data_IF_770367327026
#
_entry.id   IF_770367327026
#
_cell.length_a   1.000
_cell.length_b   1.000
_cell.length_c   1.000
_cell.angle_alpha   90.00
_cell.angle_beta   90.00
_cell.angle_gamma   90.00
#
_symmetry.space_group_name_H-M   'P 1'
#
loop_
_entity.id
_entity.type
_entity.pdbx_description
1 polymer ?
#
# COMPACT_ATOMS: atom_id res chain seq x y z
N UNK A 1 23.74 -5.60 -25.14
CA UNK A 1 22.64 -6.67 -25.43
C UNK A 1 21.55 -6.21 -25.87
N UNK A 2 20.42 -7.07 -26.06
CA UNK A 2 19.20 -6.28 -26.72
C UNK A 2 18.13 -6.28 -25.36
N UNK A 3 17.27 -5.47 -25.33
CA UNK A 3 16.14 -5.69 -24.43
C UNK A 3 15.19 -6.54 -25.30
N UNK A 4 14.56 -7.22 -24.81
CA UNK A 4 13.05 -7.88 -25.20
C UNK A 4 11.81 -7.74 -24.03
N UNK A 5 10.95 -7.06 -24.87
CA UNK A 5 9.87 -7.13 -24.42
C UNK A 5 8.58 -8.19 -25.00
N UNK A 6 8.71 -8.64 -23.84
CA UNK A 6 7.52 -10.06 -24.10
C UNK A 6 6.20 -9.87 -23.66
N UNK A 7 5.17 -9.57 -24.32
CA UNK A 7 3.77 -9.70 -24.09
C UNK A 7 3.58 -10.80 -23.94
N UNK A 8 2.94 -11.10 -22.24
CA UNK A 8 2.19 -12.07 -22.12
C UNK A 8 0.92 -11.54 -21.96
N UNK A 9 -0.28 -12.56 -22.41
CA UNK A 9 -1.90 -12.24 -22.34
C UNK A 9 -2.42 -13.37 -21.32
N UNK A 10 -3.73 -13.26 -20.68
CA UNK A 10 -4.52 -14.32 -19.68
C UNK A 10 -5.60 -14.11 -21.24
N UNK A 11 -5.68 -15.26 -21.99
CA UNK A 11 -6.87 -15.66 -22.84
C UNK A 11 -8.21 -15.73 -22.31
N UNK A 12 -8.68 -16.00 -21.16
CA UNK A 12 -9.69 -15.82 -20.04
C UNK A 12 -10.21 -14.78 -19.87
N UNK A 13 -9.09 -13.39 -19.77
CA UNK A 13 -9.30 -12.41 -18.92
C UNK A 13 -9.02 -11.09 -20.31
N UNK A 14 -8.53 -11.23 -21.09
CA UNK A 14 -7.97 -10.73 -21.93
C UNK A 14 -6.82 -9.54 -20.95
N UNK A 15 -6.80 -9.92 -20.16
CA UNK A 15 -5.32 -9.33 -19.68
C UNK A 15 -4.07 -9.17 -20.30
N UNK A 16 -3.33 -8.40 -20.46
CA UNK A 16 -1.75 -8.26 -21.09
C UNK A 16 -0.81 -7.83 -20.19
N UNK A 17 0.14 -8.24 -19.88
CA UNK A 17 1.40 -7.64 -19.40
C UNK A 17 2.43 -8.04 -20.25
N UNK A 18 3.56 -7.58 -19.80
CA UNK A 18 5.23 -7.58 -20.47
C UNK A 18 6.20 -8.00 -19.08
N UNK A 19 6.77 -9.11 -19.69
CA UNK A 19 8.25 -9.24 -19.37
C UNK A 19 9.25 -8.97 -20.28
N UNK A 20 10.07 -8.11 -19.47
CA UNK A 20 11.04 -7.47 -20.11
C UNK A 20 12.33 -8.56 -19.80
N UNK A 21 12.97 -8.88 -20.95
CA UNK A 21 14.15 -9.28 -20.64
C UNK A 21 15.28 -9.06 -21.41
N UNK A 22 16.27 -8.37 -20.86
CA UNK A 22 17.81 -7.95 -21.58
C UNK A 22 18.70 -9.49 -21.61
N UNK A 23 19.03 -9.74 -22.90
CA UNK A 23 19.69 -10.70 -22.99
C UNK A 23 20.47 -10.55 -24.25
N UNK A 24 22.09 -11.13 -24.88
CA UNK A 24 22.96 -11.42 -25.80
C UNK A 24 22.19 -12.15 -26.19
N UNK A 25 21.29 -13.46 -25.93
CA UNK A 25 21.27 -14.91 -26.25
C UNK A 25 19.44 -14.46 -27.00
N UNK A 26 19.65 -13.50 -28.03
CA UNK A 26 18.47 -13.43 -28.78
C UNK A 26 17.90 -14.62 -29.24
N UNK A 27 18.56 -15.44 -30.13
CA UNK A 27 18.26 -16.42 -30.04
C UNK A 27 17.17 -17.43 -29.22
N UNK A 28 17.57 -17.42 -27.79
CA UNK A 28 16.86 -17.98 -26.83
C UNK A 28 15.76 -17.33 -26.45
N UNK A 29 15.47 -16.50 -26.57
CA UNK A 29 14.16 -15.83 -26.34
C UNK A 29 13.38 -16.07 -25.46
N UNK A 30 12.36 -16.99 -26.21
CA UNK A 30 11.20 -17.41 -25.77
C UNK A 30 11.65 -18.46 -25.03
N UNK A 31 12.47 -19.41 -24.70
CA UNK A 31 12.68 -20.31 -24.00
C UNK A 31 13.01 -19.85 -22.72
N UNK A 32 13.83 -18.46 -22.49
CA UNK A 32 14.34 -17.58 -21.59
C UNK A 32 12.86 -17.07 -21.09
N UNK A 33 11.94 -16.71 -21.42
CA UNK A 33 11.02 -16.18 -21.03
C UNK A 33 9.74 -17.06 -20.65
N UNK A 34 9.38 -18.13 -21.54
CA UNK A 34 8.85 -19.51 -20.88
C UNK A 34 9.50 -19.99 -19.55
N UNK A 35 10.76 -19.93 -19.46
CA UNK A 35 10.96 -20.42 -18.07
C UNK A 35 10.88 -19.60 -17.27
N UNK A 36 10.82 -18.25 -17.53
CA UNK A 36 10.96 -16.98 -16.05
C UNK A 36 8.98 -17.18 -16.16
N UNK A 37 8.38 -17.26 -16.85
CA UNK A 37 6.60 -17.26 -16.65
C UNK A 37 6.62 -18.42 -15.91
N UNK A 38 7.13 -20.11 -16.12
CA UNK A 38 7.17 -21.21 -15.42
C UNK A 38 7.46 -20.94 -13.83
N UNK A 39 8.99 -20.30 -13.81
CA UNK A 39 9.18 -20.22 -12.29
C UNK A 39 8.19 -19.27 -11.71
N UNK A 40 7.80 -18.22 -12.45
CA UNK A 40 6.65 -17.46 -11.49
C UNK A 40 5.50 -18.02 -11.23
N UNK A 41 4.94 -19.07 -11.78
CA UNK A 41 3.94 -19.39 -11.84
C UNK A 41 4.04 -20.65 -10.44
N UNK A 42 5.31 -21.31 -10.97
CA UNK A 42 5.50 -22.61 -10.25
C UNK A 42 6.34 -22.12 -9.09
N UNK A 43 6.78 -21.50 -8.55
CA UNK A 43 7.96 -21.12 -7.39
C UNK A 43 8.04 -22.28 -6.55
N UNK A 44 9.03 -22.59 -5.85
CA UNK A 44 9.13 -23.73 -5.34
C UNK A 44 8.96 -23.17 -3.81
N UNK A 45 7.96 -23.36 -3.20
CA UNK A 45 7.66 -23.11 -1.80
C UNK A 45 9.05 -23.05 -0.78
N UNK A 46 9.75 -23.65 -0.96
CA UNK A 46 11.28 -23.92 -0.56
C UNK A 46 12.38 -22.98 -0.63
N UNK A 47 11.81 -21.83 -1.40
CA UNK A 47 12.90 -20.97 -1.30
C UNK A 47 12.02 -19.62 -1.49
N UNK A 48 10.75 -19.76 -0.68
CA UNK A 48 10.07 -18.25 -0.09
C UNK A 48 10.51 -18.74 1.15
N UNK A 49 10.50 -17.07 1.49
CA UNK A 49 10.42 -17.00 3.45
C UNK A 49 8.77 -16.86 3.79
N UNK A 50 8.31 -17.13 2.90
CA UNK A 50 6.17 -16.92 3.08
C UNK A 50 5.64 -17.93 2.08
N UNK A 51 4.85 -18.86 2.44
CA UNK A 51 4.05 -19.54 1.75
C UNK A 51 2.97 -18.37 0.62
N UNK A 52 2.48 -16.94 0.94
CA UNK A 52 2.00 -16.48 0.79
C UNK A 52 1.83 -15.43 -0.75
N UNK A 53 2.90 -15.67 -1.07
CA UNK A 53 3.65 -15.23 -2.64
C UNK A 53 3.72 -16.24 -3.58
N UNK A 54 3.80 -17.53 -2.76
CA UNK A 54 3.35 -18.63 -4.14
C UNK A 54 2.41 -18.85 -4.64
N UNK A 55 1.21 -18.45 -3.33
CA UNK A 55 -0.20 -18.55 -3.96
C UNK A 55 -0.38 -17.41 -4.20
N UNK A 56 0.19 -16.45 -3.96
CA UNK A 56 -0.23 -14.94 -4.98
C UNK A 56 0.03 -15.15 -6.47
N UNK A 57 1.33 -15.51 -6.41
CA UNK A 57 1.80 -15.90 -7.85
C UNK A 57 1.29 -16.69 -9.00
N UNK A 58 1.04 -17.72 -8.06
CA UNK A 58 -0.17 -19.02 -8.84
C UNK A 58 -1.28 -18.96 -9.15
N UNK A 59 -1.88 -17.86 -8.28
CA UNK A 59 -3.25 -17.16 -8.44
C UNK A 59 -3.24 -16.21 -9.45
N UNK A 60 -2.28 -15.58 -9.28
CA UNK A 60 -2.36 -14.02 -10.74
C UNK A 60 -1.80 -14.37 -12.06
N UNK A 61 -0.73 -15.44 -11.97
CA UNK A 61 -0.06 -15.53 -13.12
C UNK A 61 -0.45 -17.24 -13.75
N UNK A 62 -1.10 -17.76 -13.42
CA UNK A 62 -1.70 -19.57 -13.97
C UNK A 62 -1.49 -19.30 -15.35
N UNK A 63 -2.26 -18.70 -15.54
CA UNK A 63 -3.46 -18.55 -16.60
C UNK A 63 -2.99 -17.35 -17.85
N UNK A 64 -1.96 -16.86 -17.43
CA UNK A 64 -1.03 -16.11 -18.55
C UNK A 64 0.18 -16.95 -19.23
N UNK A 65 -0.34 -16.47 -20.97
CA UNK A 65 0.70 -17.16 -22.08
C UNK A 65 1.87 -16.04 -22.85
N UNK A 66 2.64 -16.41 -23.73
CA UNK A 66 3.28 -15.81 -23.85
C UNK A 66 2.65 -15.38 -25.79
N UNK A 67 2.38 -13.93 -25.74
CA UNK A 67 1.81 -13.81 -27.24
C UNK A 67 2.61 -12.88 -28.28
N UNK A 68 3.82 -12.08 -27.80
CA UNK A 68 4.04 -11.62 -28.62
C UNK A 68 5.67 -11.11 -28.40
N UNK A 69 6.76 -10.91 -28.76
CA UNK A 69 8.11 -10.58 -28.64
C UNK A 69 8.64 -9.37 -29.23
N UNK A 70 8.93 -8.07 -28.86
CA UNK A 70 8.98 -6.86 -29.06
C UNK A 70 10.17 -6.80 -29.02
N UNK A 71 11.43 -6.88 -30.31
CA UNK A 71 12.74 -6.51 -29.80
C UNK A 71 12.87 -4.79 -29.81
N UNK A 72 13.78 -3.89 -29.12
CA UNK A 72 14.26 -2.99 -29.22
C UNK A 72 15.75 -3.10 -28.86
N UNK A 73 16.17 -2.31 -29.97
CA UNK A 73 17.58 -2.26 -29.98
C UNK A 73 17.91 -0.59 -29.01
N UNK A 74 18.41 -1.16 -27.36
CA UNK A 74 18.98 0.13 -26.90
C UNK A 74 19.90 -0.54 -26.36
N UNK A 75 21.69 0.17 -26.18
CA UNK A 75 22.64 -0.36 -26.09
C UNK A 75 22.81 0.09 -24.50
N UNK A 76 22.48 -1.03 -23.76
CA UNK A 76 22.71 -1.28 -22.36
C UNK A 76 23.96 -1.85 -21.97
N UNK A 77 24.79 -1.12 -21.18
CA UNK A 77 26.04 -2.35 -20.76
C UNK A 77 26.27 -2.79 -19.59
N UNK A 78 26.20 -4.15 -19.83
CA UNK A 78 26.67 -5.22 -18.34
C UNK A 78 24.98 -5.50 -17.87
N UNK A 79 25.26 -7.31 -17.75
CA UNK A 79 24.51 -8.56 -17.46
C UNK A 79 23.02 -8.53 -17.76
N UNK A 80 22.47 -9.95 -18.08
CA UNK A 80 21.17 -10.39 -18.23
C UNK A 80 20.30 -9.97 -16.89
N UNK A 81 19.38 -8.64 -17.63
CA UNK A 81 18.59 -8.28 -16.43
C UNK A 81 17.18 -8.37 -16.88
N UNK A 82 16.33 -8.57 -16.03
CA UNK A 82 15.04 -9.35 -15.87
C UNK A 82 13.55 -8.77 -15.07
N UNK A 83 12.50 -7.99 -15.82
CA UNK A 83 11.76 -7.54 -14.85
C UNK A 83 10.29 -7.97 -15.23
N UNK A 84 9.66 -7.81 -14.93
CA UNK A 84 7.74 -7.88 -15.31
C UNK A 84 7.02 -6.78 -15.05
N UNK A 85 6.67 -5.96 -16.12
CA UNK A 85 6.00 -4.64 -15.93
C UNK A 85 4.07 -5.16 -16.81
N UNK A 86 3.51 -5.27 -15.99
CA UNK A 86 2.12 -5.59 -16.27
C UNK A 86 1.68 -4.23 -17.23
N UNK A 87 1.10 -3.41 -16.92
CA UNK A 87 -0.36 -2.23 -17.72
C UNK A 87 -1.58 -3.07 -17.86
N UNK A 88 -2.57 -2.57 -17.39
CA UNK A 88 -3.96 -2.77 -17.78
C UNK A 88 -4.05 -1.83 -18.76
N UNK A 89 -4.74 -2.28 -20.36
CA UNK A 89 -5.69 -1.94 -21.14
C UNK A 89 -6.89 -1.69 -21.05
N UNK A 90 -7.44 -1.12 -20.39
CA UNK A 90 -8.80 -0.79 -19.96
C UNK A 90 -8.68 0.64 -21.11
N UNK A 91 -9.76 0.30 -21.72
CA UNK A 91 -10.39 1.81 -22.37
C UNK A 91 -11.33 2.89 -21.38
N UNK A 92 -10.60 3.63 -20.89
CA UNK A 92 -11.13 4.85 -20.22
C UNK A 92 -11.05 4.98 -18.76
N UNK A 93 -9.75 4.37 -18.05
CA UNK A 93 -9.55 4.74 -16.84
C UNK A 93 -8.10 4.88 -16.36
N UNK A 94 -7.49 5.75 -15.63
CA UNK A 94 -6.23 6.22 -15.20
C UNK A 94 -5.43 5.79 -15.59
N UNK A 95 -4.46 6.01 -15.97
CA UNK A 95 -2.99 5.37 -15.97
C UNK A 95 -2.09 5.34 -14.85
N UNK A 96 -2.22 4.26 -14.31
CA UNK A 96 -1.33 4.46 -13.17
C UNK A 96 0.19 3.93 -13.75
N UNK A 97 0.80 4.92 -13.27
CA UNK A 97 2.38 4.12 -13.33
C UNK A 97 2.53 3.02 -12.34
N UNK A 98 3.23 2.14 -12.79
CA UNK A 98 3.62 0.67 -12.55
C UNK A 98 4.80 1.22 -11.37
N UNK A 99 4.04 1.11 -10.22
CA UNK A 99 5.26 1.43 -9.01
C UNK A 99 5.80 -0.19 -8.89
N UNK A 100 7.43 -0.05 -8.66
CA UNK A 100 7.89 -1.31 -8.27
C UNK A 100 7.87 -1.38 -6.94
N UNK A 101 7.56 -2.85 -6.31
CA UNK A 101 7.73 -3.36 -4.97
C UNK A 101 8.63 -3.26 -3.98
N UNK A 102 8.73 -2.61 -3.09
CA UNK A 102 9.78 -2.36 -2.13
C UNK A 102 10.34 -3.70 -1.79
N UNK A 103 9.94 -4.53 -2.19
CA UNK A 103 10.83 -5.87 -1.95
C UNK A 103 11.75 -6.16 -3.47
N UNK A 104 10.94 -6.24 -4.49
CA UNK A 104 12.06 -6.21 -5.50
C UNK A 104 13.15 -4.79 -5.65
N UNK A 105 12.21 -3.61 -5.06
CA UNK A 105 13.24 -2.65 -5.56
C UNK A 105 15.12 -3.10 -4.74
N UNK A 106 14.51 -2.90 -3.84
CA UNK A 106 16.51 -3.35 -2.56
C UNK A 106 16.31 -4.62 -2.24
N UNK A 107 17.21 -4.85 -2.40
CA UNK A 107 17.41 -5.84 -1.38
C UNK A 107 17.77 -5.93 0.32
N UNK A 108 17.22 -6.46 0.73
CA UNK A 108 17.09 -6.17 2.36
C UNK A 108 17.63 -7.05 3.08
N UNK A 109 17.56 -8.44 2.90
CA UNK A 109 18.31 -9.39 3.69
C UNK A 109 17.25 -10.25 4.16
N UNK A 110 16.96 -10.30 5.98
CA UNK A 110 16.29 -10.56 6.87
C UNK A 110 15.51 -9.20 7.22
N UNK A 111 14.15 -9.32 6.20
CA UNK A 111 13.36 -8.14 6.12
C UNK A 111 12.68 -7.87 7.49
N UNK A 112 12.59 -8.82 8.29
CA UNK A 112 11.55 -8.72 9.60
C UNK A 112 12.53 -8.42 10.61
N UNK A 113 13.84 -8.56 10.68
CA UNK A 113 14.73 -8.02 11.34
C UNK A 113 15.23 -6.56 10.97
N UNK A 114 14.95 -6.07 9.65
CA UNK A 114 15.00 -4.52 9.68
C UNK A 114 13.81 -3.84 9.90
N UNK A 115 12.49 -4.26 9.86
CA UNK A 115 11.66 -3.31 10.07
C UNK A 115 11.23 -3.65 11.41
N UNK A 116 12.06 -4.40 12.49
CA UNK A 116 12.08 -4.48 13.83
C UNK A 116 13.13 -3.09 13.84
N UNK A 117 14.28 -2.94 13.57
CA UNK A 117 15.21 -1.86 13.33
C UNK A 117 14.25 -0.82 13.07
N UNK A 118 13.55 -0.17 12.26
CA UNK A 118 13.00 0.68 12.04
C UNK A 118 12.01 0.80 13.24
N UNK A 119 11.08 0.05 13.80
CA UNK A 119 10.00 0.35 14.50
C UNK A 119 11.06 0.55 15.54
N UNK A 120 11.71 0.16 16.21
CA UNK A 120 12.91 0.29 17.10
C UNK A 120 13.65 1.78 17.20
N UNK A 121 13.75 2.45 16.19
CA UNK A 121 14.30 3.68 15.63
C UNK A 121 13.57 4.72 15.69
N UNK A 122 11.94 4.30 15.28
CA UNK A 122 10.80 5.21 15.26
C UNK A 122 10.27 5.63 16.68
N UNK A 123 9.00 6.84 16.64
CA UNK A 123 8.34 6.75 17.34
C UNK A 123 7.84 5.47 18.05
N UNK A 124 7.18 4.87 19.57
CA UNK A 124 6.76 3.98 20.25
C UNK A 124 5.77 3.79 19.47
N UNK A 125 4.92 2.70 18.90
CA UNK A 125 4.21 2.24 18.19
C UNK A 125 3.74 1.04 18.16
N UNK A 126 2.54 0.16 18.45
CA UNK A 126 1.88 -0.77 18.13
C UNK A 126 1.78 -1.21 16.55
N UNK A 127 2.75 -1.91 15.90
CA UNK A 127 3.16 -2.40 14.57
C UNK A 127 2.76 -3.62 14.52
N UNK A 128 1.71 -4.34 15.06
CA UNK A 128 0.96 -5.55 14.78
C UNK A 128 -0.40 -5.33 15.12
N UNK A 129 -0.91 -6.28 14.92
CA UNK A 129 -2.49 -6.62 15.41
C UNK A 129 -2.38 -8.02 16.54
N UNK A 130 -3.16 -7.88 17.11
CA UNK A 130 -3.07 -8.81 18.45
C UNK A 130 -1.67 -8.98 19.09
N UNK A 131 -0.97 -10.20 19.78
CA UNK A 131 -0.38 -10.37 20.71
C UNK A 131 1.08 -10.67 19.46
N UNK A 132 0.87 -10.60 18.03
CA UNK A 132 2.14 -10.58 17.07
C UNK A 132 3.09 -9.89 17.11
N UNK A 133 4.16 -10.43 16.43
CA UNK A 133 5.47 -9.67 16.72
C UNK A 133 5.86 -9.53 15.57
N UNK A 134 5.01 -9.73 14.22
CA UNK A 134 5.22 -9.92 12.80
C UNK A 134 5.44 -8.41 11.89
N UNK A 135 4.88 -7.04 13.02
CA UNK A 135 5.11 -6.05 12.14
C UNK A 135 4.30 -5.84 10.85
N UNK A 136 3.17 -6.54 10.68
CA UNK A 136 2.13 -6.22 9.79
C UNK A 136 1.80 -4.85 9.15
N UNK A 137 1.25 -3.62 10.14
CA UNK A 137 0.85 -2.86 10.00
C UNK A 137 2.10 -1.88 9.43
N UNK A 138 3.68 -2.19 10.16
CA UNK A 138 4.58 -1.18 9.65
C UNK A 138 4.66 -1.46 8.06
N UNK A 139 5.03 -2.99 7.86
CA UNK A 139 5.06 -3.52 6.57
C UNK A 139 4.16 -3.09 5.28
N UNK A 140 3.25 -2.61 5.95
CA UNK A 140 1.76 -2.09 5.20
C UNK A 140 1.67 -1.02 4.80
N UNK A 141 2.87 -0.14 5.93
CA UNK A 141 2.35 1.32 6.16
C UNK A 141 3.90 1.51 4.89
N UNK A 142 4.68 1.27 5.15
CA UNK A 142 6.47 1.21 4.58
C UNK A 142 5.90 0.57 2.91
N UNK A 143 5.52 -0.12 2.96
CA UNK A 143 4.96 -0.36 0.82
C UNK A 143 4.47 0.71 0.35
N UNK A 144 3.00 0.80 1.10
CA UNK A 144 2.56 2.18 0.52
C UNK A 144 2.63 3.07 0.12
N UNK A 145 3.68 3.79 1.59
CA UNK A 145 4.56 5.03 1.65
C UNK A 145 5.79 4.89 0.03
N UNK A 146 6.21 3.73 0.29
CA UNK A 146 7.42 3.99 -1.00
C UNK A 146 6.32 3.94 -2.35
N UNK A 147 5.46 3.35 -2.63
CA UNK A 147 4.35 3.33 -3.45
C UNK A 147 4.47 4.69 -4.13
N UNK A 148 3.84 5.55 -3.29
CA UNK A 148 3.26 6.81 -2.74
C UNK A 148 4.64 7.70 -3.18
N UNK A 149 6.05 7.98 -3.30
CA UNK A 149 7.19 8.25 -3.24
C UNK A 149 7.35 8.20 -4.86
N UNK A 150 7.12 7.08 -5.13
CA UNK A 150 7.22 6.51 -6.91
C UNK A 150 6.10 7.37 -7.80
N UNK A 151 4.84 7.37 -7.24
CA UNK A 151 3.93 8.31 -7.80
C UNK A 151 4.20 9.59 -7.92
N UNK A 152 5.06 9.97 -6.80
CA UNK A 152 5.32 11.65 -6.98
C UNK A 152 7.05 11.80 -6.88
N UNK A 153 7.46 11.07 -7.33
CA UNK A 153 9.10 11.43 -8.21
C UNK A 153 10.04 11.85 -6.96
N UNK A 154 10.09 11.00 -5.29
CA UNK A 154 10.25 11.53 -4.41
C UNK A 154 11.46 10.77 -3.76
N UNK A 155 11.70 10.07 -4.73
CA UNK A 155 13.26 8.59 -4.19
C UNK A 155 14.34 9.59 -4.90
N UNK A 156 15.42 9.64 -4.30
CA UNK A 156 16.99 9.97 -5.21
C UNK A 156 17.27 8.53 -5.43
N UNK A 157 17.42 8.54 -6.45
CA UNK A 157 18.43 7.11 -7.20
C UNK A 157 19.20 8.47 -8.20
N UNK A 158 20.93 7.58 -7.41
CA UNK A 158 22.17 8.26 -8.62
C UNK A 158 22.48 6.66 -9.39
N UNK A 159 23.75 6.78 -9.56
CA UNK A 159 24.65 5.76 -10.02
C UNK A 159 25.08 4.66 -8.78
N UNK A 160 25.54 5.17 -7.98
CA UNK A 160 25.56 4.84 -6.16
C UNK A 160 24.84 4.39 -5.15
N UNK A 161 24.18 4.83 -5.26
CA UNK A 161 23.14 5.06 -3.77
C UNK A 161 21.72 5.13 -4.79
N UNK A 162 20.54 5.17 -3.15
CA UNK A 162 19.07 5.44 -3.13
C UNK A 162 18.61 5.68 -1.80
N UNK A 163 18.16 7.17 -1.55
CA UNK A 163 17.30 7.25 -0.31
C UNK A 163 15.76 7.77 -0.60
N UNK A 164 15.13 7.18 0.37
CA UNK A 164 13.30 7.49 0.18
C UNK A 164 13.47 7.81 1.84
N UNK A 165 12.21 8.65 1.67
CA UNK A 165 11.85 8.85 3.27
C UNK A 165 10.89 8.20 3.58
N UNK A 166 10.93 7.41 5.33
CA UNK A 166 10.36 6.31 5.10
C UNK A 166 8.73 7.16 5.79
N UNK A 167 8.53 8.29 6.05
CA UNK A 167 7.50 9.08 6.50
C UNK A 167 7.35 8.95 7.92
N UNK A 168 8.01 8.27 8.58
CA UNK A 168 8.57 7.90 10.29
C UNK A 168 9.34 9.00 10.98
N UNK A 169 9.32 9.09 12.20
CA UNK A 169 10.04 10.22 12.85
C UNK A 169 10.92 9.09 14.15
N UNK A 170 12.13 9.70 14.36
CA UNK A 170 13.19 9.08 15.28
C UNK A 170 12.24 9.35 17.00
N UNK A 171 12.62 9.00 17.59
CA UNK A 171 12.30 9.88 18.82
C UNK A 171 12.69 10.95 19.57
N UNK A 172 14.13 11.34 18.75
CA UNK A 172 14.00 13.48 18.53
C UNK A 172 13.15 14.02 17.57
N UNK A 173 12.25 13.27 17.08
CA UNK A 173 10.99 13.92 15.84
C UNK A 173 12.29 14.15 14.53
N UNK A 174 13.49 13.85 14.51
CA UNK A 174 13.64 13.80 12.94
C UNK A 174 13.23 12.88 12.16
N UNK A 175 13.17 12.99 10.91
CA UNK A 175 13.11 12.06 9.68
C UNK A 175 13.32 10.85 9.58
N UNK A 176 13.30 9.36 9.28
CA UNK A 176 13.91 8.65 9.03
C UNK A 176 13.84 7.99 7.63
N UNK A 177 15.15 7.90 7.19
CA UNK A 177 15.59 7.05 5.99
C UNK A 177 15.67 6.35 5.64
N UNK A 178 15.03 5.74 4.48
CA UNK A 178 15.63 4.04 4.19
C UNK A 178 17.09 4.32 2.82
N UNK A 179 17.88 3.83 3.36
CA UNK A 179 19.56 4.35 2.62
C UNK A 179 19.77 2.76 1.99
N UNK A 180 19.84 2.80 0.57
CA UNK A 180 20.80 1.22 -0.32
C UNK A 180 22.12 1.76 -0.78
N UNK A 181 23.10 1.72 -0.94
CA UNK A 181 23.81 1.11 -2.01
C UNK A 181 23.55 0.60 -3.19
N UNK A 182 24.18 0.69 -4.55
CA UNK A 182 24.27 -0.11 -5.57
C UNK A 182 24.32 -1.92 -4.98
N UNK A 183 23.95 -2.46 -5.20
CA UNK A 183 24.29 -3.94 -4.72
C UNK A 183 25.37 -4.79 -6.09
N UNK A 184 26.54 -4.90 -5.63
CA UNK A 184 27.38 -5.21 -6.78
C UNK A 184 27.75 -6.89 -6.05
N UNK A 185 26.94 -7.62 -5.33
CA UNK A 185 26.98 -8.95 -5.78
C UNK A 185 25.96 -9.84 -6.94
N UNK A 186 26.99 -9.69 -7.71
CA UNK A 186 26.32 -10.48 -9.27
C UNK A 186 25.59 -11.79 -8.40
N UNK A 187 25.92 -12.49 -7.21
CA UNK A 187 24.75 -13.82 -7.01
C UNK A 187 23.36 -13.14 -6.49
N UNK A 188 23.08 -12.11 -6.03
CA UNK A 188 21.69 -11.60 -5.32
C UNK A 188 21.28 -10.32 -6.57
N UNK A 189 21.70 -10.76 -7.65
CA UNK A 189 21.67 -9.30 -8.37
C UNK A 189 19.83 -9.32 -9.00
N UNK A 190 18.84 -9.84 -8.05
CA UNK A 190 17.83 -9.70 -8.56
C UNK A 190 17.33 -7.87 -8.38
N UNK A 191 17.77 -7.47 -7.37
CA UNK A 191 17.36 -6.19 -6.76
C UNK A 191 19.03 -5.30 -7.14
N UNK A 192 18.40 -4.18 -7.95
CA UNK A 192 19.55 -2.99 -8.04
C UNK A 192 20.55 -2.30 -6.83
N UNK A 193 19.45 -2.10 -5.41
CA UNK A 193 20.07 -1.42 -4.44
C UNK A 193 20.36 -2.75 -3.69
N UNK A 194 21.27 -2.66 -2.50
CA UNK A 194 21.35 -3.30 -1.14
C UNK A 194 20.78 -2.65 -0.04
N UNK A 195 20.08 -2.71 0.81
CA UNK A 195 19.77 -1.80 2.13
C UNK A 195 21.14 -1.68 2.99
N UNK A 196 21.26 -0.99 3.07
CA UNK A 196 22.56 -0.57 4.37
C UNK A 196 21.65 0.13 5.69
N UNK A 197 20.87 0.49 5.82
CA UNK A 197 20.37 0.65 7.21
C UNK A 197 18.93 1.91 6.92
N UNK A 198 17.93 1.85 8.47
CA UNK A 198 17.70 3.38 8.02
C UNK A 198 18.60 4.52 8.94
N UNK A 199 18.14 5.99 8.58
CA UNK A 199 19.05 6.59 8.38
C UNK A 199 18.42 7.77 9.30
N UNK A 200 18.56 8.58 9.95
CA UNK A 200 18.37 10.20 10.26
C UNK A 200 18.83 11.10 8.98
N UNK A 201 18.54 12.86 9.63
CA UNK A 201 19.87 13.55 8.50
C UNK A 201 20.63 14.17 9.01
N UNK A 202 21.30 13.45 9.90
CA UNK A 202 22.93 13.51 10.75
C UNK A 202 23.66 12.67 9.93
N UNK A 203 23.12 11.15 10.34
CA UNK A 203 23.86 9.63 9.60
C UNK A 203 24.16 10.03 8.05
N UNK A 204 23.17 10.86 7.65
CA UNK A 204 23.46 10.76 6.01
C UNK A 204 24.00 11.83 5.87
N UNK A 205 24.33 12.93 6.62
CA UNK A 205 25.24 13.99 6.34
C UNK A 205 26.10 13.70 6.39
N UNK A 206 26.84 12.99 7.61
CA UNK A 206 28.09 12.00 7.71
C UNK A 206 28.65 11.77 6.01
N UNK A 207 27.66 10.97 5.47
CA UNK A 207 27.83 10.65 4.41
C UNK A 207 28.24 11.51 2.92
N UNK A 208 27.80 12.64 3.07
CA UNK A 208 27.96 13.48 2.39
C UNK A 208 27.54 13.54 0.60
N UNK A 209 26.80 12.42 0.33
CA UNK A 209 26.15 12.27 -0.48
C UNK A 209 25.20 12.36 -1.04
N UNK A 210 24.14 13.56 -0.12
CA UNK A 210 22.64 13.85 -0.20
C UNK A 210 22.87 15.35 -0.49
N UNK A 211 22.87 15.84 -1.11
CA UNK A 211 22.64 17.38 -1.33
C UNK A 211 20.87 18.29 -1.17
N UNK A 212 20.29 17.08 -1.71
CA UNK A 212 18.67 17.62 -0.80
C UNK A 212 18.05 16.77 -0.31
N UNK A 213 17.33 16.26 0.82
CA UNK A 213 16.49 15.59 1.49
C UNK A 213 15.68 14.77 0.72
N UNK A 214 15.14 13.44 0.12
CA UNK A 214 13.69 13.39 0.26
C UNK A 214 12.60 14.00 0.90
N UNK A 215 11.58 14.20 0.38
CA UNK A 215 10.58 14.61 1.07
C UNK A 215 10.10 13.69 1.28
N UNK A 216 8.65 14.03 2.31
CA UNK A 216 7.71 12.73 2.88
C UNK A 216 6.43 12.84 1.81
N UNK A 217 6.10 11.25 1.41
CA UNK A 217 4.67 11.79 0.85
C UNK A 217 3.60 12.28 1.21
N UNK A 218 3.14 12.36 0.16
CA UNK A 218 1.55 13.79 0.18
C UNK A 218 0.71 13.09 0.56
N UNK A 219 0.47 12.57 1.43
CA UNK A 219 -1.62 11.64 1.01
C UNK A 219 -2.69 13.33 1.20
N UNK A 220 -2.27 14.01 1.68
CA UNK A 220 -3.03 15.41 1.42
C UNK A 220 -2.69 16.46 1.59
N UNK A 221 -2.70 16.69 0.26
CA UNK A 221 -2.07 18.05 -0.78
C UNK A 221 -3.72 19.40 -0.57
N UNK A 222 -4.95 18.33 -0.10
CA UNK A 222 -6.35 19.11 0.51
C UNK A 222 -5.82 18.78 1.64
N UNK A 223 -5.61 19.26 2.78
CA UNK A 223 -6.06 19.27 3.96
C UNK A 223 -7.62 19.67 4.52
N UNK A 224 -8.74 19.94 3.12
CA UNK A 224 -9.99 19.84 4.01
C UNK A 224 -10.46 19.01 3.79
N UNK A 225 -10.17 17.82 2.97
CA UNK A 225 -10.34 16.79 2.68
C UNK A 225 -10.39 15.79 4.02
N UNK A 226 -9.61 16.72 4.90
CA UNK A 226 -9.10 15.26 6.32
C UNK A 226 -10.25 15.52 7.56
N UNK A 227 -11.11 16.13 7.38
CA UNK A 227 -12.36 17.06 8.30
C UNK A 227 -13.83 16.19 7.48
N UNK A 228 -14.73 15.86 8.89
CA UNK A 228 -15.94 15.50 7.97
C UNK A 228 -16.55 16.94 8.15
N UNK A 229 -17.17 17.41 7.01
CA UNK A 229 -17.86 18.42 7.15
C UNK A 229 -19.32 17.87 7.19
N UNK A 230 -19.98 18.71 8.18
CA UNK A 230 -21.25 18.20 8.93
C UNK A 230 -22.44 19.25 7.90
N UNK A 231 -22.24 20.24 7.29
CA UNK A 231 -22.76 21.41 6.10
C UNK A 231 -23.26 20.11 5.22
N UNK A 232 -22.44 19.13 4.94
CA UNK A 232 -22.79 18.10 3.53
C UNK A 232 -23.94 17.04 3.60
N UNK A 233 -24.52 16.77 2.73
CA UNK A 233 -25.47 15.58 3.16
C UNK A 233 -25.07 14.35 2.62
N UNK A 234 -25.26 13.07 3.48
CA UNK A 234 -24.83 12.10 3.54
C UNK A 234 -25.75 10.78 2.41
N UNK A 235 -25.09 10.56 1.63
CA UNK A 235 -26.10 9.77 0.78
C UNK A 235 -25.70 8.13 1.13
N UNK A 236 -26.44 7.48 1.00
CA UNK A 236 -26.32 6.25 1.87
C UNK A 236 -26.98 5.24 1.03
N UNK A 237 -26.07 3.97 0.40
CA UNK A 237 -26.49 3.51 -0.74
C UNK A 237 -26.78 1.62 0.08
N UNK A 238 -27.41 1.90 0.96
CA UNK A 238 -28.04 0.59 1.53
C UNK A 238 -28.20 -1.01 1.01
N UNK A 239 -28.45 -1.19 -0.72
CA UNK A 239 -28.31 -1.53 -1.24
C UNK A 239 -27.20 -2.83 -1.66
N UNK A 240 -25.74 -1.25 -1.89
CA UNK A 240 -24.70 -1.98 -2.14
C UNK A 240 -24.00 -2.21 -0.30
N UNK A 241 -24.56 -1.95 0.56
CA UNK A 241 -24.00 -2.06 1.78
C UNK A 241 -24.35 -3.62 2.30
N UNK A 242 -25.56 -4.05 1.88
CA UNK A 242 -26.04 -5.07 2.39
C UNK A 242 -25.95 -6.58 1.48
N UNK A 243 -26.48 -6.20 -0.24
CA UNK A 243 -26.39 -7.16 -1.27
C UNK A 243 -24.58 -7.53 -1.91
N UNK A 244 -24.19 -6.41 -1.89
CA UNK A 244 -22.70 -6.57 -2.44
C UNK A 244 -21.94 -7.72 -1.56
N UNK A 245 -21.58 -9.01 -1.89
CA UNK A 245 -20.71 -10.01 -1.47
C UNK A 245 -19.63 -9.60 -0.47
N UNK A 246 -18.85 -8.90 -1.19
CA UNK A 246 -17.32 -7.76 -0.50
C UNK A 246 -17.73 -6.92 0.36
N UNK A 247 -18.77 -6.88 0.15
CA UNK A 247 -19.29 -5.51 1.81
C UNK A 247 -20.13 -6.39 2.37
N UNK A 248 -21.05 -7.45 2.31
CA UNK A 248 -21.55 -7.94 3.43
C UNK A 248 -20.80 -8.86 3.89
N UNK A 249 -20.03 -9.49 3.76
CA UNK A 249 -19.13 -10.39 4.27
C UNK A 249 -18.39 -9.92 5.58
N UNK A 250 -18.65 -8.52 5.77
CA UNK A 250 -17.73 -7.66 6.54
C UNK A 250 -18.39 -7.47 7.36
N UNK A 251 -19.70 -7.29 7.62
CA UNK A 251 -20.78 -6.62 8.65
C UNK A 251 -20.90 -8.05 9.37
N UNK A 252 -21.00 -7.87 10.53
CA UNK A 252 -21.28 -8.31 11.90
C UNK A 252 -22.92 -9.29 12.07
N UNK A 253 -22.71 -10.59 12.39
CA UNK A 253 -23.74 -11.37 12.30
C UNK A 253 -25.13 -11.25 12.60
N UNK A 254 -25.14 -10.11 13.50
CA UNK A 254 -26.19 -9.44 14.28
C UNK A 254 -26.87 -8.75 13.20
N UNK A 255 -26.54 -7.97 11.78
CA UNK A 255 -26.54 -7.57 10.74
C UNK A 255 -27.28 -8.96 9.67
N UNK A 256 -26.37 -9.49 9.51
CA UNK A 256 -26.65 -10.70 8.60
C UNK A 256 -27.50 -12.01 8.47
N UNK A 257 -27.95 -11.99 10.39
CA UNK A 257 -28.93 -12.83 10.53
C UNK A 257 -29.43 -12.11 11.03
N UNK A 258 -30.11 -10.46 10.52
CA UNK A 258 -31.30 -9.76 11.39
C UNK A 258 -32.52 -10.46 10.73
N UNK A 259 -33.95 -10.14 11.15
CA UNK A 259 -34.92 -10.29 10.43
C UNK A 259 -35.14 -9.05 9.54
N UNK A 260 -34.93 -7.79 9.76
CA UNK A 260 -34.69 -6.59 9.29
C UNK A 260 -33.72 -5.90 9.28
N UNK A 261 -32.53 -6.00 8.40
CA UNK A 261 -31.57 -5.80 8.05
C UNK A 261 -31.19 -4.58 7.47
N UNK A 262 -31.91 -4.26 6.93
CA UNK A 262 -32.31 -2.78 6.60
C UNK A 262 -32.37 -1.81 7.28
N UNK A 263 -33.47 -1.81 8.37
CA UNK A 263 -34.23 -1.03 9.30
C UNK A 263 -32.89 -0.73 10.20
N UNK A 264 -32.19 -1.96 11.20
CA UNK A 264 -31.01 -2.31 11.52
C UNK A 264 -29.92 -1.40 10.86
N UNK A 265 -29.69 -1.53 10.20
CA UNK A 265 -28.39 -0.93 9.54
C UNK A 265 -28.72 0.54 9.25
N UNK A 266 -30.46 1.11 8.63
CA UNK A 266 -30.60 2.28 8.63
C UNK A 266 -30.43 2.99 9.97
N UNK A 267 -30.63 2.80 11.08
CA UNK A 267 -30.39 3.17 12.90
C UNK A 267 -29.31 2.96 13.16
N UNK A 268 -28.31 2.52 12.90
CA UNK A 268 -26.83 2.26 13.35
C UNK A 268 -26.25 3.53 12.28
N UNK A 269 -26.40 3.55 10.82
CA UNK A 269 -26.01 4.45 10.56
C UNK A 269 -25.96 6.02 10.72
N UNK A 270 -27.49 6.07 10.68
CA UNK A 270 -28.36 7.53 11.19
C UNK A 270 -27.75 8.09 12.71
N UNK A 271 -27.54 6.89 13.66
CA UNK A 271 -27.09 7.54 14.63
C UNK A 271 -25.57 7.76 14.69
N UNK A 272 -24.83 6.87 13.52
CA UNK A 272 -23.19 6.79 13.65
C UNK A 272 -23.52 8.55 12.80
N UNK A 273 -23.86 9.24 11.95
CA UNK A 273 -23.86 10.21 11.40
C UNK A 273 -24.13 11.50 12.38
N UNK A 274 -24.88 11.69 12.98
CA UNK A 274 -25.50 12.05 14.05
C UNK A 274 -24.10 12.30 14.80
N UNK A 275 -23.59 11.18 15.81
CA UNK A 275 -22.44 11.22 16.79
C UNK A 275 -21.37 12.20 16.30
N UNK A 276 -20.66 11.69 14.53
CA UNK A 276 -19.97 12.45 14.13
C UNK A 276 -20.15 13.81 13.68
N UNK A 277 -21.54 14.45 13.26
CA UNK A 277 -22.21 15.40 13.83
C UNK A 277 -21.52 16.67 14.54
N UNK A 278 -21.71 15.48 15.82
CA UNK A 278 -21.63 15.97 17.17
C UNK A 278 -20.13 16.57 17.69
N UNK A 279 -19.01 15.55 17.20
CA UNK A 279 -17.97 15.35 17.41
C UNK A 279 -17.34 14.73 15.90
N UNK A 280 -16.72 15.88 14.95
CA UNK A 280 -16.14 15.71 14.22
C UNK A 280 -14.66 14.64 14.01
N UNK A 281 -14.09 14.59 15.07
CA UNK A 281 -12.93 14.01 15.36
C UNK A 281 -12.83 12.86 15.39
N UNK A 282 -14.57 11.89 15.47
CA UNK A 282 -15.48 10.58 15.36
C UNK A 282 -14.41 10.14 13.65
N UNK A 283 -14.85 11.08 12.87
CA UNK A 283 -14.64 10.69 11.48
C UNK A 283 -12.86 10.55 11.28
N UNK A 284 -12.38 9.30 10.59
CA UNK A 284 -10.92 9.37 10.16
C UNK A 284 -10.63 9.15 9.21
N UNK A 285 -9.68 10.44 8.70
CA UNK A 285 -9.34 10.17 7.19
C UNK A 285 -8.49 8.76 6.80
N UNK A 286 -8.57 8.75 5.79
CA UNK A 286 -7.83 7.52 5.49
C UNK A 286 -7.58 7.78 3.68
N UNK A 287 -6.75 7.27 2.98
CA UNK A 287 -6.56 7.52 1.73
C UNK A 287 -6.16 5.95 0.83
N UNK A 288 -7.35 5.55 -0.04
CA UNK A 288 -7.39 4.81 -0.91
C UNK A 288 -7.54 4.93 -2.24
N UNK A 289 -6.82 4.51 -3.38
CA UNK A 289 -6.82 4.95 -4.74
C UNK A 289 -6.93 6.55 -5.51
N UNK A 290 -5.42 6.93 -4.60
CA UNK A 290 -5.24 8.23 -5.08
C UNK A 290 -6.60 9.43 -4.32
N UNK A 291 -6.79 8.96 -3.49
CA UNK A 291 -8.01 10.10 -2.78
C UNK A 291 -8.14 9.70 -1.12
N UNK A 292 -8.82 10.88 -0.29
CA UNK A 292 -9.15 11.11 0.70
C UNK A 292 -10.06 10.43 0.87
N UNK A 293 -10.87 9.86 1.51
CA UNK A 293 -12.42 9.03 2.33
C UNK A 293 -11.84 9.49 3.72
N UNK A 294 -13.41 8.99 4.38
CA UNK A 294 -13.19 9.54 6.06
C UNK A 294 -14.17 7.99 6.23
N UNK A 295 -13.60 7.62 7.75
CA UNK A 295 -14.14 7.03 8.08
C UNK A 295 -15.21 7.07 9.17
N UNK A 296 -16.63 6.57 9.28
CA UNK A 296 -17.57 6.48 10.51
C UNK A 296 -17.52 5.06 10.94
N UNK A 297 -17.46 5.31 12.46
CA UNK A 297 -17.44 4.18 13.01
C UNK A 297 -18.54 3.79 13.39
N UNK A 298 -19.04 1.92 13.09
CA UNK A 298 -20.08 1.89 13.34
C UNK A 298 -20.70 0.70 14.18
N UNK A 299 -21.10 0.90 15.34
CA UNK A 299 -21.46 -0.02 16.09
C UNK A 299 -23.07 -0.64 16.19
N UNK A 300 -22.87 -1.99 15.82
CA UNK A 300 -24.51 -2.90 16.46
C UNK A 300 -24.50 -3.22 17.64
N UNK A 301 -23.55 -3.60 18.31
CA UNK A 301 -23.46 -3.93 19.80
C UNK A 301 -24.41 -3.01 20.71
N UNK A 302 -23.97 -3.59 21.80
CA UNK A 302 -24.30 -3.08 23.04
C UNK A 302 -23.41 -1.98 24.01
N UNK A 303 -22.11 -2.19 23.31
CA UNK A 303 -20.92 -0.98 23.32
C UNK A 303 -20.88 0.20 22.67
N UNK A 304 -19.96 0.61 22.82
CA UNK A 304 -19.89 1.85 21.52
C UNK A 304 -18.41 0.97 20.99
N UNK A 305 -18.15 0.35 20.91
CA UNK A 305 -17.15 -0.83 20.35
C UNK A 305 -17.67 -1.07 18.85
N UNK A 306 -16.55 -0.13 17.84
CA UNK A 306 -17.46 -0.66 16.38
C UNK A 306 -16.82 -1.70 15.75
N UNK A 307 -17.75 -2.28 15.10
CA UNK A 307 -17.51 -3.25 14.26
C UNK A 307 -16.62 -3.39 13.03
N UNK A 308 -17.63 -2.49 12.32
CA UNK A 308 -17.28 -1.77 11.06
C UNK A 308 -16.50 -0.23 10.91
N UNK A 309 -16.36 -0.26 10.08
CA UNK A 309 -16.28 1.48 9.40
C UNK A 309 -17.14 1.94 8.37
N UNK A 310 -17.67 2.79 7.99
CA UNK A 310 -18.39 2.92 6.77
C UNK A 310 -17.82 4.08 6.71
N UNK A 311 -17.35 3.71 4.69
CA UNK A 311 -16.53 4.27 4.40
C UNK A 311 -17.30 5.80 3.61
N UNK A 312 -16.69 7.40 3.98
CA UNK A 312 -17.52 8.21 2.99
C UNK A 312 -17.07 9.11 1.90
N UNK A 313 -17.30 8.97 0.91
CA UNK A 313 -16.80 9.71 -0.49
C UNK A 313 -17.32 10.98 -0.60
N UNK A 314 -16.33 11.80 -0.16
CA UNK A 314 -16.16 13.37 -0.90
C UNK A 314 -16.48 13.54 -2.49
N UNK A 315 -18.00 13.69 -2.84
CA UNK A 315 -18.39 13.77 -4.59
C UNK A 315 -17.73 15.47 -4.86
N UNK A 316 -17.49 15.82 -6.13
CA UNK A 316 -17.13 16.76 -6.72
C UNK A 316 -18.52 17.94 -6.57
N UNK A 317 -19.89 17.32 -6.59
CA UNK A 317 -20.73 17.72 -6.19
C UNK A 317 -21.04 18.29 -5.12
N UNK A 318 -20.62 17.94 -4.50
CA UNK A 318 -20.46 18.81 -2.63
C UNK A 318 -21.48 17.99 -1.96
N UNK A 319 -21.27 16.75 -1.78
CA UNK A 319 -22.00 15.51 -0.53
C UNK A 319 -21.44 14.28 -0.57
N UNK A 320 -21.32 13.44 0.23
CA UNK A 320 -20.60 12.53 0.96
C UNK A 320 -21.42 11.18 0.38
N UNK A 321 -20.77 10.34 0.13
CA UNK A 321 -21.57 8.88 -0.73
C UNK A 321 -20.95 7.98 0.29
N UNK A 322 -22.09 7.11 0.82
CA UNK A 322 -21.56 5.80 1.73
C UNK A 322 -21.97 4.83 1.38
N UNK A 323 -21.37 3.90 0.55
CA UNK A 323 -21.23 3.04 -0.61
C UNK A 323 -21.03 1.41 0.06
N UNK A 324 -19.85 1.50 0.95
CA UNK A 324 -18.98 0.22 1.58
C UNK A 324 -19.14 0.33 2.89
N UNK A 325 -18.30 -0.70 3.23
CA UNK A 325 -18.07 -1.17 4.92
C UNK A 325 -16.44 -1.84 4.95
N UNK A 326 -15.61 -1.32 5.52
CA UNK A 326 -14.10 -2.06 5.81
C UNK A 326 -14.31 -2.63 6.92
N UNK A 327 -13.29 -3.70 7.40
CA UNK A 327 -13.20 -4.41 8.57
C UNK A 327 -12.56 -3.47 9.49
N UNK A 328 -12.14 -3.47 10.91
CA UNK A 328 -11.73 -2.19 11.82
C UNK A 328 -9.85 -2.58 11.38
N UNK A 329 -9.77 -3.87 10.71
CA UNK A 329 -8.13 -3.76 10.08
C UNK A 329 -8.00 -3.08 9.11
N UNK A 330 -8.73 -3.41 8.26
CA UNK A 330 -8.56 -2.32 6.98
C UNK A 330 -8.41 -0.84 7.35
N UNK A 331 -9.38 -0.51 8.12
CA UNK A 331 -10.03 1.02 8.52
C UNK A 331 -8.57 1.75 9.33
N UNK A 332 -7.99 0.54 9.96
CA UNK A 332 -7.04 0.92 10.82
C UNK A 332 -5.46 1.55 9.68
N UNK A 333 -5.18 0.15 9.18
CA UNK A 333 -4.43 0.10 7.69
C UNK A 333 -4.33 1.49 7.11
N UNK A 334 -5.19 1.43 6.54
CA UNK A 334 -5.47 3.03 5.29
C UNK A 334 -5.24 4.03 6.29
N UNK A 335 -6.20 4.27 7.50
CA UNK A 335 -5.74 5.93 7.91
C UNK A 335 -4.48 6.07 8.52
N UNK A 336 -3.67 4.78 9.02
CA UNK A 336 -2.22 4.73 9.44
C UNK A 336 -1.01 5.34 7.96
N UNK A 337 -1.91 5.34 6.95
CA UNK A 337 -0.95 5.99 5.98
C UNK A 337 -0.90 7.61 6.05
N UNK A 338 -1.79 7.79 6.59
CA UNK A 338 -2.09 9.33 6.82
C UNK A 338 -1.72 9.80 8.10
N UNK A 339 -1.74 9.39 9.25
CA UNK A 339 -1.27 10.16 10.56
C UNK A 339 -1.61 8.50 11.25
N UNK A 340 -0.78 8.16 12.50
CA UNK A 340 -1.55 7.42 13.66
C UNK A 340 -2.89 8.20 14.02
N UNK A 341 -4.09 7.42 14.22
CA UNK A 341 -5.33 7.69 14.35
C UNK A 341 -5.33 7.60 15.82
N UNK A 342 -4.79 8.36 16.82
CA UNK A 342 -4.50 8.59 18.09
C UNK A 342 -4.62 10.41 18.08
N UNK A 343 -5.45 11.22 19.17
CA UNK A 343 -5.02 12.17 19.80
C UNK A 343 -4.68 11.93 21.13
N UNK A 344 -3.70 11.87 21.72
CA UNK A 344 -2.97 11.50 23.50
C UNK A 344 -3.27 12.62 24.16
N UNK A 345 -2.74 14.35 23.54
CA UNK A 345 -2.43 14.88 23.78
C UNK A 345 -3.11 15.96 24.85
N UNK A 346 -4.13 16.30 24.27
CA UNK A 346 -5.67 17.21 24.68
C UNK A 346 -6.59 16.42 25.09
N UNK A 347 -6.46 16.00 26.64
CA UNK A 347 -7.62 14.81 27.10
C UNK A 347 -7.84 15.90 28.24
N UNK A 348 -9.37 15.94 28.44
CA UNK A 348 -9.91 17.05 29.63
C UNK A 348 -9.26 16.98 30.66
N UNK A 349 -9.28 15.08 31.29
CA UNK A 349 -8.82 14.90 32.65
C UNK A 349 -7.43 14.88 33.16
N UNK A 350 -6.69 15.39 31.95
CA UNK A 350 -4.89 16.02 31.89
C UNK A 350 -5.02 17.84 31.99
N UNK A 351 -6.16 18.27 32.00
CA UNK A 351 -5.96 19.71 32.32
C UNK A 351 -6.43 20.08 34.05
N UNK A 352 -5.37 20.19 34.61
CA UNK A 352 -5.55 20.88 36.16
C UNK A 352 -6.11 22.08 35.66
N UNK A 353 -6.98 22.77 36.52
CA UNK A 353 -7.23 24.14 36.84
C UNK A 353 -6.01 24.50 37.84
N UNK A 354 -5.45 25.90 37.26
CA UNK A 354 -4.34 26.64 37.78
C UNK A 354 -4.60 27.27 38.95
#
# INVERSE_FOLDING_TARGET
MNKYEIQITNPKTGYTGTIIINTSHGNKIREIAENKLYNYINIKPQLLINNYWAEYYQKHFSQFEISHIIKTEKSFSNADDYDIICKKYSKGEVCDMETIDIYDYMYWGDYNAKIKELAEKALPEKWSFEDEDDYSILKNYLKYTFNKLQEEDKIIETDSYCVFNTGLFSHYYEPIYAYGELNRNESIAASRWYFKGFKDTYELGILDIVEKFPERADYFSDPSRLVFNWHLKVNKNYKHILDDLDTSNRLPNSIKNSERPLETLKGVIDTAIQKVIANYKLAVPHYYQNKIQLLVPLCFGKDDNPDVALVLDLMKSGYYQATTCLSMQMAYTDARLIAKPESNWLMAENIKEQ
#
